data_IF_700534153345
#
_entry.id   IF_700534153345
#
_cell.length_a   1.000
_cell.length_b   1.000
_cell.length_c   1.000
_cell.angle_alpha   90.00
_cell.angle_beta   90.00
_cell.angle_gamma   90.00
#
_symmetry.space_group_name_H-M   'P 1'
#
loop_
_entity.id
_entity.type
_entity.pdbx_description
1 polymer ?
#
# COMPACT_ATOMS: atom_id res chain seq x y z
N UNK A 1 1.07 -4.03 -3.04
CA UNK A 1 1.98 -2.88 -2.64
C UNK A 1 0.85 -1.20 -1.80
N UNK A 2 1.53 -1.10 -1.49
CA UNK A 2 0.15 -0.08 -0.54
C UNK A 2 0.07 1.45 -1.28
N UNK A 3 1.30 1.78 -2.24
CA UNK A 3 1.21 2.40 -3.07
C UNK A 3 0.03 2.86 -4.25
N UNK A 4 0.42 1.73 -4.93
CA UNK A 4 -0.74 0.91 -5.90
C UNK A 4 -2.23 0.99 -5.33
N UNK A 5 -2.22 0.31 -4.55
CA UNK A 5 -3.65 0.47 -3.67
C UNK A 5 -3.80 1.66 -3.36
N UNK A 6 -3.27 2.76 -3.03
CA UNK A 6 -4.12 3.58 -2.34
C UNK A 6 -4.10 4.83 -3.77
N UNK A 7 -3.65 4.51 -5.30
CA UNK A 7 -3.89 4.95 -6.11
C UNK A 7 -5.15 4.68 -7.24
N UNK A 8 -5.64 3.63 -6.42
CA UNK A 8 -6.82 2.99 -6.55
C UNK A 8 -7.84 3.28 -6.12
N UNK A 9 -7.62 3.47 -4.68
CA UNK A 9 -8.32 4.22 -3.77
C UNK A 9 -8.46 5.63 -3.79
N UNK A 10 -8.19 6.30 -4.23
CA UNK A 10 -8.10 7.57 -4.60
C UNK A 10 -8.94 7.76 -6.02
N UNK A 11 -8.45 6.85 -7.09
CA UNK A 11 -9.59 6.87 -8.02
C UNK A 11 -11.08 6.55 -7.49
N UNK A 12 -11.41 5.41 -6.71
CA UNK A 12 -12.47 5.17 -6.33
C UNK A 12 -12.88 6.97 -5.74
N UNK A 13 -12.51 6.82 -4.78
CA UNK A 13 -13.02 8.30 -4.54
C UNK A 13 -13.22 9.21 -5.73
N UNK A 14 -12.70 9.59 -6.52
CA UNK A 14 -12.91 10.54 -7.99
C UNK A 14 -14.72 9.62 -8.70
N UNK A 15 -14.49 8.36 -8.45
CA UNK A 15 -15.74 8.14 -9.16
C UNK A 15 -16.76 8.02 -8.21
N UNK A 16 -16.86 8.23 -7.14
CA UNK A 16 -17.94 8.10 -5.88
C UNK A 16 -18.00 6.83 -5.51
N UNK A 17 -17.10 6.05 -5.57
CA UNK A 17 -16.84 4.39 -5.17
C UNK A 17 -15.94 4.58 -3.62
N UNK A 18 -16.94 5.56 -2.78
CA UNK A 18 -16.20 5.90 -1.50
C UNK A 18 -16.24 4.65 -0.44
N UNK A 19 -17.20 3.71 -0.45
CA UNK A 19 -17.01 2.70 0.26
C UNK A 19 -16.06 2.06 -0.20
N UNK A 20 -15.29 1.54 -1.19
CA UNK A 20 -14.57 0.66 -1.82
C UNK A 20 -13.14 1.40 -1.64
N UNK A 21 -12.51 2.89 -1.37
CA UNK A 21 -11.74 3.78 -1.08
C UNK A 21 -11.64 3.52 0.12
N UNK A 22 -12.66 3.73 0.95
CA UNK A 22 -12.31 3.41 2.86
C UNK A 22 -12.06 1.86 3.26
N UNK A 23 -12.16 0.82 2.59
CA UNK A 23 -11.81 -0.33 2.31
C UNK A 23 -10.60 -0.70 1.79
N UNK A 24 -9.91 -0.16 0.91
CA UNK A 24 -8.69 -0.20 0.37
C UNK A 24 -8.14 0.64 1.63
N UNK A 25 -8.03 1.67 2.01
CA UNK A 25 -7.24 2.61 3.20
C UNK A 25 -7.01 1.83 4.43
N UNK A 26 -8.65 1.40 4.67
CA UNK A 26 -8.44 0.54 5.83
C UNK A 26 -7.42 -0.89 5.79
N UNK A 27 -6.94 -1.53 4.66
CA UNK A 27 -6.43 -2.31 4.50
C UNK A 27 -4.45 -1.71 3.85
N UNK A 28 -4.71 -0.95 3.51
CA UNK A 28 -3.07 -0.16 3.35
C UNK A 28 -2.68 -0.13 5.06
N UNK A 29 -3.48 0.45 6.11
CA UNK A 29 -3.46 0.66 7.50
C UNK A 29 -3.20 -0.56 7.84
N UNK A 30 -3.53 -1.78 7.97
CA UNK A 30 -3.48 -3.44 7.89
C UNK A 30 -1.86 -3.43 7.69
N UNK A 31 -1.50 -3.24 7.03
CA UNK A 31 0.19 -3.38 6.12
C UNK A 31 1.10 -2.84 6.89
N UNK A 32 0.61 -2.53 7.97
CA UNK A 32 1.84 -0.97 8.63
C UNK A 32 2.49 -2.48 9.36
N UNK A 33 4.10 -2.40 9.33
CA UNK A 33 4.94 -3.02 10.26
C UNK A 33 5.01 -1.58 11.26
N UNK A 34 6.19 -2.84 12.67
CA UNK A 34 6.88 -1.91 13.53
C UNK A 34 7.88 -0.20 12.52
N UNK A 35 8.13 -0.95 11.97
CA UNK A 35 8.84 0.70 11.16
C UNK A 35 8.38 1.50 10.09
N UNK A 36 7.10 1.04 9.54
CA UNK A 36 5.81 2.07 8.97
C UNK A 36 5.91 0.49 7.79
N UNK A 37 5.00 1.60 6.90
CA UNK A 37 4.49 1.43 5.52
C UNK A 37 5.87 0.43 4.46
N UNK A 38 5.32 -0.31 4.02
CA UNK A 38 6.11 -1.42 3.32
C UNK A 38 5.83 -1.02 2.03
N UNK A 39 7.02 -0.79 0.78
CA UNK A 39 6.57 -0.99 -0.03
C UNK A 39 5.71 -2.02 -0.65
N UNK A 40 6.06 -3.40 -0.69
CA UNK A 40 5.36 -4.33 -1.15
C UNK A 40 5.06 -5.54 0.20
N UNK A 41 3.94 -6.06 0.38
CA UNK A 41 3.26 -7.25 1.08
C UNK A 41 3.32 -8.88 0.53
N UNK A 42 3.85 -9.96 0.83
CA UNK A 42 4.10 -10.92 0.79
C UNK A 42 2.80 -11.88 0.58
N UNK A 43 1.71 -11.53 0.91
CA UNK A 43 0.83 -12.57 1.31
C UNK A 43 -0.11 -13.25 -0.06
N UNK A 44 0.38 -12.04 -0.98
CA UNK A 44 -0.15 -12.63 -2.57
C UNK A 44 0.64 -12.52 -3.93
N UNK A 45 2.35 -12.89 -3.77
CA UNK A 45 3.36 -12.93 -4.31
C UNK A 45 2.64 -13.84 -5.88
N UNK A 46 2.95 -13.09 -7.14
CA UNK A 46 2.21 -13.24 -8.42
C UNK A 46 3.48 -14.80 -9.22
N UNK A 47 4.83 -14.97 -8.38
CA UNK A 47 5.34 -15.33 -8.95
C UNK A 47 6.76 -15.85 -7.60
N UNK A 48 5.93 -17.00 -6.41
CA UNK A 48 6.69 -17.30 -5.12
C UNK A 48 8.24 -17.53 -5.21
N UNK A 49 8.55 -18.38 -6.04
CA UNK A 49 9.23 -19.04 -6.90
C UNK A 49 10.51 -18.41 -6.98
N UNK A 50 10.20 -16.83 -7.50
CA UNK A 50 11.63 -15.86 -7.76
C UNK A 50 11.88 -14.84 -6.78
N UNK A 51 10.75 -15.22 -5.33
CA UNK A 51 11.19 -14.06 -4.22
C UNK A 51 12.66 -14.22 -3.69
N UNK A 52 12.91 -15.25 -3.39
CA UNK A 52 14.75 -15.31 -2.84
C UNK A 52 15.31 -15.15 -3.52
N UNK A 53 15.22 -15.32 -4.84
CA UNK A 53 16.33 -15.00 -6.12
C UNK A 53 16.42 -12.89 -6.29
N UNK A 54 15.09 -12.59 -5.88
CA UNK A 54 15.43 -11.16 -5.84
C UNK A 54 15.75 -10.68 -4.83
N UNK A 55 15.50 -11.37 -3.57
CA UNK A 55 16.47 -10.51 -1.90
C UNK A 55 17.65 -10.96 -2.12
N UNK A 56 18.04 -11.83 -2.32
CA UNK A 56 19.61 -12.34 -2.62
C UNK A 56 20.38 -11.28 -3.70
N UNK A 57 19.60 -10.69 -4.53
CA UNK A 57 20.25 -9.89 -5.42
C UNK A 57 19.92 -8.20 -4.97
N UNK A 58 18.56 -8.13 -4.23
CA UNK A 58 18.60 -6.66 -4.20
C UNK A 58 18.47 -6.21 -2.74
N UNK A 59 18.22 -7.22 -2.06
CA UNK A 59 17.99 -6.96 -0.51
C UNK A 59 15.95 -7.19 -0.44
N UNK A 60 15.90 -7.02 0.66
CA UNK A 60 14.45 -7.36 1.08
C UNK A 60 13.72 -5.94 0.60
N UNK A 61 12.13 -5.92 0.02
CA UNK A 61 11.39 -4.66 -0.01
C UNK A 61 11.90 -3.52 0.78
N UNK A 62 11.40 -2.34 0.71
CA UNK A 62 11.90 -1.31 1.61
C UNK A 62 10.71 -1.37 2.30
N UNK A 63 11.23 -0.92 4.17
CA UNK A 63 10.40 -0.90 5.29
C UNK A 63 10.91 0.28 6.33
N UNK A 64 10.28 1.67 6.13
CA UNK A 64 9.86 1.99 5.41
C UNK A 64 9.72 2.60 3.87
N UNK A 65 8.95 2.37 3.27
CA UNK A 65 8.47 3.39 1.84
C UNK A 65 8.15 4.73 2.01
N UNK A 66 8.84 5.72 1.45
CA UNK A 66 8.21 7.12 2.19
C UNK A 66 7.18 7.37 0.93
N UNK A 67 7.15 7.03 0.12
CA UNK A 67 6.36 6.82 -1.47
C UNK A 67 4.90 6.17 -0.94
N UNK A 68 5.04 4.78 -0.27
CA UNK A 68 3.40 4.58 0.16
C UNK A 68 2.57 5.31 1.17
N UNK A 69 3.76 5.81 2.14
CA UNK A 69 3.36 6.98 2.85
C UNK A 69 2.46 8.09 2.62
N UNK A 70 2.89 8.86 1.71
CA UNK A 70 2.37 9.83 0.90
C UNK A 70 1.61 9.46 -0.15
N UNK A 71 1.82 8.53 -0.63
CA UNK A 71 -0.19 7.77 -1.33
C UNK A 71 -1.03 7.65 -0.49
N UNK A 72 -0.78 6.90 0.70
CA UNK A 72 -1.65 6.77 1.54
C UNK A 72 -2.22 7.83 2.34
N UNK A 73 -1.42 9.34 2.54
CA UNK A 73 -2.03 10.49 2.69
C UNK A 73 -3.03 11.05 1.81
N UNK A 74 -2.47 11.03 0.22
CA UNK A 74 -3.28 11.48 -0.89
C UNK A 74 -4.50 10.90 -0.61
N UNK A 75 -4.75 9.78 -0.39
CA UNK A 75 -5.79 8.76 -0.23
C UNK A 75 -6.69 9.26 1.13
N UNK A 76 -6.02 9.32 2.21
CA UNK A 76 -6.72 10.05 3.82
C UNK A 76 -7.44 11.15 3.38
N UNK A 77 -6.68 12.18 2.36
CA UNK A 77 -6.94 13.68 2.68
C UNK A 77 -8.30 13.27 1.58
N UNK A 78 -8.53 12.69 0.27
CA UNK A 78 -9.23 12.63 -0.35
C UNK A 78 -10.67 11.91 0.26
N UNK A 79 -10.59 11.21 0.71
CA UNK A 79 -11.78 10.21 1.80
C UNK A 79 -11.66 11.73 2.91
N UNK A 80 -11.42 12.65 3.29
CA UNK A 80 -11.14 13.22 4.56
C UNK A 80 -11.22 12.15 5.94
N UNK A 81 -10.25 11.84 6.24
CA UNK A 81 -10.08 10.71 7.16
C UNK A 81 -8.78 11.04 7.89
N UNK A 82 -8.51 10.42 8.83
CA UNK A 82 -7.41 10.91 9.79
C UNK A 82 -7.17 9.14 10.40
N UNK A 83 -6.01 9.06 10.48
CA UNK A 83 -5.20 7.77 11.08
C UNK A 83 -4.57 8.00 12.43
#
# INVERSE_FOLDING_TARGET
MADRSAWLGWYYVKTGRREEAEKIAAWIVSQRQVNGLPEQVQEHLLSPAHYEMWVERTGHPAVPLLWSHAMFLVLAAELGITY
#
